data_IF_591769582410
#
_entry.id   IF_591769582410
#
_cell.length_a   1.000
_cell.length_b   1.000
_cell.length_c   1.000
_cell.angle_alpha   90.00
_cell.angle_beta   90.00
_cell.angle_gamma   90.00
#
_symmetry.space_group_name_H-M   'P 1'
#
loop_
_entity.id
_entity.type
_entity.pdbx_description
1 polymer ?
#
# COMPACT_ATOMS: atom_id res chain seq x y z
N UNK A 1 -14.85 4.69 16.82
CA UNK A 1 -13.19 4.78 16.52
C UNK A 1 -13.58 3.99 15.03
N UNK A 2 -12.55 4.81 13.98
CA UNK A 2 -13.03 3.92 12.45
C UNK A 2 -11.76 2.89 12.62
N UNK A 3 -12.15 2.13 11.52
CA UNK A 3 -10.81 0.98 11.04
C UNK A 3 -9.69 2.34 10.25
N UNK A 4 -8.44 1.52 10.93
CA UNK A 4 -7.51 1.67 9.72
C UNK A 4 -7.63 1.90 8.36
N UNK A 5 -8.13 0.82 7.90
CA UNK A 5 -8.53 1.11 6.34
C UNK A 5 -10.01 2.01 6.18
N UNK A 6 -10.41 2.52 6.74
CA UNK A 6 -11.16 3.57 6.79
C UNK A 6 -10.64 4.87 6.78
N UNK A 7 -9.56 4.56 7.52
CA UNK A 7 -9.25 5.96 7.73
C UNK A 7 -8.18 6.22 6.69
N UNK A 8 -7.39 5.54 6.44
CA UNK A 8 -6.62 5.37 5.08
C UNK A 8 -7.20 5.94 3.93
N UNK A 9 -8.97 5.02 3.76
CA UNK A 9 -9.99 5.69 2.53
C UNK A 9 -9.78 6.98 2.21
N UNK A 10 -10.28 7.64 3.67
CA UNK A 10 -10.55 9.25 3.75
C UNK A 10 -9.74 9.64 3.94
N UNK A 11 -7.91 9.26 4.16
CA UNK A 11 -7.32 10.12 3.92
C UNK A 11 -6.51 10.30 2.32
N UNK A 12 -6.60 9.32 1.79
CA UNK A 12 -6.31 9.07 -0.04
C UNK A 12 -7.68 9.80 -0.31
N UNK A 13 -8.78 10.12 -0.18
CA UNK A 13 -9.59 11.14 -0.72
C UNK A 13 -9.52 12.59 -0.64
N UNK A 14 -9.14 12.65 1.13
CA UNK A 14 -8.72 14.24 0.99
C UNK A 14 -7.30 14.55 0.19
N UNK A 15 -6.46 13.98 0.03
CA UNK A 15 -5.23 14.50 -0.26
C UNK A 15 -5.76 14.12 -2.07
N UNK A 16 -6.02 13.07 -2.80
CA UNK A 16 -6.44 13.28 -4.59
C UNK A 16 -7.82 14.89 -4.60
N UNK A 17 -8.19 15.02 -3.52
CA UNK A 17 -9.07 15.88 -4.16
C UNK A 17 -8.39 17.35 -3.61
N UNK A 18 -7.56 17.49 -2.85
CA UNK A 18 -7.09 19.02 -3.00
C UNK A 18 -7.19 18.94 -1.76
N UNK A 19 -8.24 18.80 -0.75
CA UNK A 19 -8.94 19.41 0.90
C UNK A 19 -7.49 19.08 1.71
N UNK A 20 -7.61 20.04 2.78
CA UNK A 20 -6.42 19.89 3.67
C UNK A 20 -7.35 18.97 4.92
N UNK A 21 -5.85 18.44 5.34
CA UNK A 21 -6.08 17.30 6.12
C UNK A 21 -5.69 17.58 7.70
N UNK A 22 -6.59 17.18 8.37
CA UNK A 22 -6.85 17.78 9.63
C UNK A 22 -6.06 16.01 10.63
N UNK A 23 -5.20 15.83 10.44
CA UNK A 23 -4.24 14.71 11.40
C UNK A 23 -5.04 14.63 12.66
N UNK A 24 -5.63 15.59 13.16
CA UNK A 24 -6.28 15.10 15.14
C UNK A 24 -7.52 14.32 14.56
N UNK A 25 -7.93 14.79 13.48
CA UNK A 25 -9.41 14.02 13.27
C UNK A 25 -9.12 12.06 13.18
N UNK A 26 -7.91 11.96 12.91
CA UNK A 26 -7.69 10.73 12.91
C UNK A 26 -6.63 10.12 13.78
N UNK A 27 -6.24 10.66 14.82
CA UNK A 27 -5.67 10.41 16.16
C UNK A 27 -6.86 9.85 17.17
N UNK A 28 -7.84 11.32 17.05
CA UNK A 28 -9.10 10.77 18.07
C UNK A 28 -10.01 9.27 17.40
N UNK A 29 -9.96 9.09 16.30
CA UNK A 29 -11.07 8.40 15.78
C UNK A 29 -9.90 7.27 15.61
N UNK A 30 -9.26 6.71 15.97
CA UNK A 30 -8.54 5.32 15.25
C UNK A 30 -8.16 4.95 16.97
N UNK A 31 -7.89 3.37 17.01
CA UNK A 31 -7.54 2.59 17.68
C UNK A 31 -6.02 3.34 18.47
N UNK A 32 -5.33 3.39 19.73
CA UNK A 32 -4.05 3.86 19.81
C UNK A 32 -2.76 2.98 18.93
N UNK A 33 -3.13 1.58 18.82
CA UNK A 33 -2.31 0.37 18.08
C UNK A 33 -1.83 0.69 16.96
N UNK A 34 -2.96 1.53 16.51
CA UNK A 34 -3.01 1.65 14.72
C UNK A 34 -2.78 2.73 14.07
N UNK A 35 -2.46 3.78 15.50
CA UNK A 35 -1.80 5.39 14.81
C UNK A 35 -0.68 5.12 14.11
N UNK A 36 0.26 4.41 14.65
CA UNK A 36 1.38 4.53 14.36
C UNK A 36 1.53 3.86 12.58
N UNK A 37 1.02 2.78 12.76
CA UNK A 37 0.87 2.17 11.40
C UNK A 37 -0.08 2.95 9.81
N UNK A 38 -1.36 3.95 10.60
CA UNK A 38 -2.05 4.70 9.80
C UNK A 38 -0.68 5.88 9.36
N UNK A 39 0.60 6.45 10.45
CA UNK A 39 1.31 7.25 9.99
C UNK A 39 2.15 6.60 9.12
N UNK A 40 2.68 5.73 9.13
CA UNK A 40 3.76 5.35 8.41
C UNK A 40 2.72 4.72 6.75
N UNK A 41 1.73 3.89 6.38
CA UNK A 41 1.32 4.29 5.67
C UNK A 41 0.45 5.73 4.66
N UNK A 42 0.40 6.34 5.41
CA UNK A 42 0.05 8.02 4.72
C UNK A 42 1.33 8.91 4.39
N UNK A 43 2.35 9.00 4.42
CA UNK A 43 3.32 8.81 3.96
C UNK A 43 3.61 8.08 2.82
N UNK A 44 3.82 6.76 3.12
CA UNK A 44 3.47 5.71 1.35
C UNK A 44 2.65 6.15 0.59
N UNK A 45 1.49 6.58 1.03
CA UNK A 45 0.10 7.29 0.34
C UNK A 45 0.79 8.85 -0.13
N UNK A 46 1.31 9.54 0.50
CA UNK A 46 1.83 11.05 0.07
C UNK A 46 2.68 10.93 -0.72
N UNK A 47 3.83 9.68 -1.08
CA UNK A 47 4.62 9.74 -1.58
C UNK A 47 4.37 9.38 -3.04
N UNK A 48 3.75 8.43 -3.08
CA UNK A 48 3.11 7.75 -4.80
C UNK A 48 2.24 8.90 -4.92
N UNK A 49 1.13 10.17 -4.27
CA UNK A 49 0.82 10.78 -5.30
C UNK A 49 1.62 11.89 -5.29
N UNK A 50 3.20 12.52 -5.09
CA UNK A 50 3.78 13.44 -4.96
C UNK A 50 4.67 12.73 -6.12
N UNK A 51 4.73 11.77 -6.74
CA UNK A 51 5.60 10.94 -7.83
C UNK A 51 4.62 11.44 -9.10
N UNK A 52 5.03 12.30 -10.41
CA UNK A 52 4.73 12.19 -11.20
C UNK A 52 4.35 11.53 -11.89
N UNK A 53 2.93 10.98 -12.06
CA UNK A 53 3.07 9.70 -13.33
C UNK A 53 3.73 9.61 -14.35
N UNK A 54 5.22 9.41 -14.13
CA UNK A 54 6.28 9.14 -15.33
C UNK A 54 5.88 7.84 -16.25
N UNK A 55 6.33 7.63 -17.46
CA UNK A 55 6.39 6.06 -18.18
C UNK A 55 7.08 5.37 -17.42
N UNK A 56 8.14 5.11 -16.42
CA UNK A 56 8.85 4.37 -15.66
C UNK A 56 8.01 4.28 -14.58
N UNK A 57 7.45 5.04 -13.63
CA UNK A 57 6.26 4.83 -12.47
C UNK A 57 5.64 3.66 -13.50
N UNK A 58 5.04 4.32 -14.21
CA UNK A 58 3.68 2.77 -15.42
C UNK A 58 4.53 1.67 -15.52
N UNK A 59 5.68 1.20 -16.03
CA UNK A 59 6.58 0.79 -16.02
C UNK A 59 6.63 -0.83 -14.87
N UNK A 60 7.11 -0.01 -13.97
CA UNK A 60 7.82 -0.44 -12.44
C UNK A 60 6.70 -1.40 -12.04
N UNK A 61 5.18 -0.16 -12.03
CA UNK A 61 4.21 -0.56 -11.16
C UNK A 61 3.38 -1.86 -12.08
N UNK A 62 3.73 -1.62 -13.61
CA UNK A 62 2.89 -3.08 -14.13
C UNK A 62 3.96 -4.02 -14.00
N UNK A 63 4.85 -3.78 -13.91
CA UNK A 63 6.45 -5.18 -13.74
C UNK A 63 5.75 -5.89 -12.34
N UNK A 64 5.43 -4.73 -11.31
CA UNK A 64 4.91 -5.38 -10.12
C UNK A 64 3.93 -6.53 -10.09
N UNK A 65 3.08 -5.74 -10.93
CA UNK A 65 1.92 -6.17 -11.04
C UNK A 65 1.52 -7.82 -11.74
N UNK A 66 2.30 -7.69 -12.97
CA UNK A 66 2.65 -9.19 -13.63
C UNK A 66 2.72 -10.36 -13.26
N UNK A 67 4.48 -9.27 -12.17
CA UNK A 67 5.05 -10.86 -11.21
C UNK A 67 3.78 -11.24 -9.95
N UNK A 68 2.98 -10.14 -9.20
CA UNK A 68 1.72 -10.62 -9.05
C UNK A 68 1.47 -11.68 -9.36
N UNK A 69 0.18 -10.98 -10.30
CA UNK A 69 -0.42 -11.78 -11.08
C UNK A 69 0.47 -13.35 -11.71
N UNK A 70 1.52 -13.54 -11.94
CA UNK A 70 2.96 -14.43 -12.23
C UNK A 70 2.67 -15.64 -10.76
N UNK A 71 2.85 -14.96 -9.72
CA UNK A 71 3.18 -15.47 -8.38
C UNK A 71 1.61 -15.89 -7.69
N UNK A 72 0.67 -15.09 -8.17
CA UNK A 72 -1.03 -15.53 -7.58
C UNK A 72 -1.44 -16.07 -8.61
N UNK A 73 -1.03 -16.64 -10.04
CA UNK A 73 -1.71 -17.16 -11.33
C UNK A 73 -2.61 -18.13 -10.12
N UNK A 74 -3.08 -18.22 -9.31
CA UNK A 74 -3.87 -19.43 -8.83
C UNK A 74 -5.11 -19.57 -9.42
N UNK A 75 -5.79 -20.91 -9.90
CA UNK A 75 -6.74 -20.84 -11.01
C UNK A 75 -8.12 -20.24 -9.97
N UNK A 76 -8.57 -19.39 -11.02
CA UNK A 76 -9.79 -18.64 -10.74
C UNK A 76 -10.09 -18.07 -9.55
N UNK A 77 -10.26 -16.85 -9.33
CA UNK A 77 -11.08 -15.88 -8.77
C UNK A 77 -11.33 -16.40 -7.51
N UNK A 78 -10.24 -16.68 -6.31
CA UNK A 78 -10.47 -17.44 -4.97
C UNK A 78 -11.44 -15.95 -4.45
N UNK A 79 -13.00 -15.92 -4.47
CA UNK A 79 -13.69 -15.48 -3.28
C UNK A 79 -12.68 -14.94 -1.74
N UNK A 80 -12.17 -14.10 -1.79
CA UNK A 80 -11.76 -13.94 -0.74
C UNK A 80 -12.46 -14.19 0.34
N UNK A 81 -13.43 -14.85 0.76
CA UNK A 81 -14.35 -15.70 1.63
C UNK A 81 -14.00 -16.91 2.06
N UNK A 82 -13.48 -17.45 1.01
CA UNK A 82 -12.78 -18.92 1.49
C UNK A 82 -11.78 -19.34 2.35
N UNK A 83 -11.51 -19.26 3.67
CA UNK A 83 -10.48 -19.80 4.42
C UNK A 83 -9.40 -19.85 4.41
N UNK A 84 -8.82 -19.41 5.11
CA UNK A 84 -7.66 -18.95 6.03
C UNK A 84 -7.07 -20.62 6.30
N UNK A 85 -5.96 -21.26 5.67
CA UNK A 85 -5.06 -21.88 6.02
C UNK A 85 -3.54 -22.03 5.46
N UNK A 86 -2.38 -21.83 5.75
CA UNK A 86 -1.09 -22.22 5.55
C UNK A 86 -0.51 -20.82 5.22
N UNK A 87 0.08 -20.19 6.51
CA UNK A 87 1.42 -19.58 6.23
C UNK A 87 2.77 -20.41 5.27
N UNK A 88 3.12 -19.67 5.05
CA UNK A 88 5.08 -19.84 4.81
C UNK A 88 5.19 -18.77 3.47
N UNK A 89 4.62 -18.64 2.27
CA UNK A 89 5.01 -17.59 0.87
C UNK A 89 5.58 -16.24 1.49
N UNK A 90 5.25 -15.71 2.65
CA UNK A 90 5.39 -14.37 2.58
C UNK A 90 6.72 -13.65 2.23
N UNK A 91 7.92 -14.00 2.64
CA UNK A 91 9.58 -13.55 3.37
C UNK A 91 10.32 -13.03 2.37
N UNK A 92 9.72 -14.06 0.91
CA UNK A 92 10.81 -14.16 -0.51
C UNK A 92 10.29 -13.10 -0.95
N UNK A 93 8.90 -13.50 -1.39
CA UNK A 93 8.40 -12.22 -1.99
C UNK A 93 8.46 -10.46 -1.77
N UNK A 94 8.58 -10.47 -0.15
CA UNK A 94 8.93 -9.16 0.68
C UNK A 94 10.39 -8.82 0.18
N UNK A 95 11.17 -9.84 0.20
CA UNK A 95 12.75 -9.04 -0.02
C UNK A 95 12.88 -9.37 -1.26
N UNK A 96 12.40 -9.85 -1.99
CA UNK A 96 12.76 -9.11 -3.86
C UNK A 96 11.78 -8.19 -4.07
N UNK A 97 10.64 -7.71 -3.43
CA UNK A 97 10.06 -6.25 -3.80
C UNK A 97 11.09 -5.01 -3.19
N UNK A 98 11.16 -5.63 -1.86
CA UNK A 98 12.69 -4.71 -1.64
C UNK A 98 13.99 -4.46 -2.14
N UNK A 99 14.39 -5.53 -2.86
CA UNK A 99 15.54 -5.19 -3.75
C UNK A 99 15.48 -4.64 -5.59
N UNK A 100 14.36 -5.13 -5.70
CA UNK A 100 13.72 -3.95 -7.45
C UNK A 100 13.15 -2.76 -6.40
N UNK A 101 12.92 -2.32 -5.15
CA UNK A 101 12.90 -1.38 -5.14
C UNK A 101 14.49 0.02 -4.92
N UNK A 102 15.04 -0.67 -3.89
CA UNK A 102 16.63 -0.78 -3.44
C UNK A 102 17.53 -0.29 -4.95
N UNK A 103 17.13 -0.89 -6.10
CA UNK A 103 18.06 -0.69 -7.22
C UNK A 103 17.06 0.51 -7.96
N UNK A 104 16.15 0.42 -7.88
CA UNK A 104 15.69 1.76 -8.58
C UNK A 104 15.56 2.88 -8.01
N UNK A 105 16.22 2.68 -6.65
CA UNK A 105 15.50 3.70 -5.76
C UNK A 105 16.59 4.32 -4.79
N UNK A 106 18.06 3.22 -4.78
CA UNK A 106 18.55 3.74 -4.21
C UNK A 106 19.66 4.88 -4.34
N UNK A 107 19.75 6.23 -3.67
CA UNK A 107 20.72 6.76 -3.55
C UNK A 107 20.23 7.99 -4.73
N UNK A 108 19.76 9.11 -5.07
CA UNK A 108 19.94 10.44 -5.48
C UNK A 108 19.09 10.76 -4.07
#
# INVERSE_FOLDING_TARGET
>A
MISLDEALVIYTDKITSGQDIDYNYFYENLAQDDIEEFKELSKIINMTISVPYTQEFDAVFKKINDYKEQLYSLPQAADFRKDRKDSDGNDDAQRIIDELFNEEFSDE
#
